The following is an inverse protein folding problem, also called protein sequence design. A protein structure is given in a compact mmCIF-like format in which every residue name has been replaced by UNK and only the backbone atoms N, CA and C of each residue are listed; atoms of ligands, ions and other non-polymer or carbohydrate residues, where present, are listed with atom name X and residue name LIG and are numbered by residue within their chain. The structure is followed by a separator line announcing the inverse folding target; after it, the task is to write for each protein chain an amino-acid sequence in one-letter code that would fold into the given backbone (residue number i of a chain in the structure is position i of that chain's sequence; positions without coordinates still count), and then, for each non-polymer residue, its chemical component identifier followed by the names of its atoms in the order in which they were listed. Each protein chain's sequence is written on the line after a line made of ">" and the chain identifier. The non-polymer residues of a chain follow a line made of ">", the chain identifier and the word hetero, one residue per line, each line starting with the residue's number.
data_IF_468377722487
#
_entry.id   IF_468377722487
#
_cell.length_a   1.000
_cell.length_b   1.000
_cell.length_c   1.000
_cell.angle_alpha   90.00
_cell.angle_beta   90.00
_cell.angle_gamma   90.00
#
_symmetry.space_group_name_H-M   'P 1'
#
loop_
_entity.id
_entity.type
_entity.pdbx_description
1 polymer ?
#
# COMPACT_ATOMS: atom_id res chain seq x y z
N UNK A 1 -36.96 5.52 -23.88
CA UNK A 1 -36.89 5.71 -22.85
C UNK A 1 -36.30 4.52 -21.84
N UNK A 2 -34.72 4.95 -21.97
CA UNK A 2 -34.16 3.56 -21.57
C UNK A 2 -33.95 3.97 -20.31
N UNK A 3 -33.78 2.99 -18.64
CA UNK A 3 -33.38 3.60 -17.44
C UNK A 3 -31.76 4.01 -17.25
N UNK A 4 -31.66 5.09 -17.01
CA UNK A 4 -30.43 5.98 -16.59
C UNK A 4 -30.12 5.71 -14.82
N UNK A 5 -31.04 4.63 -14.64
CA UNK A 5 -30.25 4.09 -13.48
C UNK A 5 -29.26 3.19 -13.37
N UNK A 6 -28.49 3.69 -13.98
CA UNK A 6 -26.62 3.09 -13.48
C UNK A 6 -26.65 3.14 -12.20
N UNK A 7 -27.28 2.71 -11.15
CA UNK A 7 -26.97 2.65 -9.72
C UNK A 7 -25.41 2.74 -9.75
N UNK A 8 -24.88 3.79 -9.12
CA UNK A 8 -23.16 4.19 -9.07
C UNK A 8 -22.72 2.60 -7.78
N UNK A 9 -22.93 1.77 -8.59
CA UNK A 9 -22.28 0.79 -7.61
C UNK A 9 -21.30 0.85 -6.77
N UNK A 10 -21.11 1.06 -5.33
CA UNK A 10 -20.01 1.22 -4.64
C UNK A 10 -19.46 -0.14 -5.08
N UNK A 11 -18.14 -0.06 -5.63
CA UNK A 11 -16.69 -1.22 -5.67
C UNK A 11 -16.90 -1.77 -4.18
N UNK A 12 -17.14 -3.01 -4.80
CA UNK A 12 -16.87 -4.15 -3.81
C UNK A 12 -15.78 -3.89 -3.08
N UNK A 13 -14.70 -3.95 -2.17
CA UNK A 13 -13.45 -3.64 -1.88
C UNK A 13 -13.11 -5.66 -2.04
N UNK A 14 -14.17 -6.56 -1.61
CA UNK A 14 -13.12 -8.15 -1.70
C UNK A 14 -13.57 -8.74 -2.88
N UNK A 15 -14.61 -8.36 -3.67
CA UNK A 15 -14.94 -9.15 -4.61
C UNK A 15 -14.29 -8.10 -5.85
N UNK A 16 -14.34 -6.55 -5.95
CA UNK A 16 -13.62 -6.41 -7.46
C UNK A 16 -12.43 -6.31 -7.23
N UNK A 17 -11.69 -7.32 -7.62
CA UNK A 17 -10.13 -7.29 -7.39
C UNK A 17 -8.75 -6.30 -7.88
N UNK A 18 -9.50 -6.38 -9.55
CA UNK A 18 -8.92 -5.17 -10.36
C UNK A 18 -9.01 -4.05 -9.90
N UNK A 19 -9.73 -3.51 -9.17
CA UNK A 19 -9.73 -2.22 -8.60
C UNK A 19 -9.82 -1.63 -7.35
N UNK A 20 -9.35 -0.68 -6.80
CA UNK A 20 -8.97 -0.29 -5.52
C UNK A 20 -9.32 1.04 -5.31
N UNK A 21 -9.80 1.34 -3.81
CA UNK A 21 -10.17 3.30 -3.77
C UNK A 21 -8.36 3.39 -2.91
N UNK A 22 -8.42 4.37 -3.55
CA UNK A 22 -7.01 5.16 -3.50
C UNK A 22 -6.31 5.58 -2.31
N UNK A 23 -7.63 5.47 -1.51
CA UNK A 23 -7.50 6.15 -0.10
C UNK A 23 -7.15 4.68 1.03
N UNK A 24 -7.32 3.24 0.68
CA UNK A 24 -6.94 2.15 1.35
C UNK A 24 -5.60 2.00 1.10
N UNK A 25 -4.63 1.96 0.03
CA UNK A 25 -3.24 1.72 -0.03
C UNK A 25 -2.50 2.90 0.79
N UNK A 26 -3.11 4.01 0.80
CA UNK A 26 -2.63 5.26 1.86
C UNK A 26 -2.73 5.35 2.90
N UNK A 27 -4.10 4.60 3.43
CA UNK A 27 -3.76 4.35 5.00
C UNK A 27 -3.06 2.77 5.67
N UNK A 28 -2.78 2.36 3.85
CA UNK A 28 -1.28 0.61 4.63
C UNK A 28 -0.59 1.65 4.37
N UNK A 29 0.18 3.03 3.77
CA UNK A 29 1.61 2.84 3.82
C UNK A 29 1.80 4.30 5.09
N UNK A 30 0.48 4.87 5.00
CA UNK A 30 0.31 5.50 6.36
C UNK A 30 0.93 4.43 7.84
N UNK A 31 0.13 3.72 7.66
CA UNK A 31 0.57 2.74 9.06
C UNK A 31 2.13 2.06 8.99
N UNK A 32 2.64 1.87 7.64
CA UNK A 32 3.87 1.26 7.73
C UNK A 32 5.21 2.21 7.79
N UNK A 33 4.87 3.66 7.13
CA UNK A 33 5.71 4.53 7.42
C UNK A 33 5.68 5.12 8.93
N UNK A 34 4.35 5.32 9.68
CA UNK A 34 4.54 5.71 10.96
C UNK A 34 5.13 4.05 11.89
N UNK A 35 4.81 3.31 12.00
CA UNK A 35 5.07 2.00 12.12
C UNK A 35 6.55 1.76 12.22
N UNK A 36 7.47 2.08 11.04
CA UNK A 36 8.98 2.17 11.05
C UNK A 36 9.75 3.32 11.77
N UNK A 37 9.12 4.36 11.92
CA UNK A 37 9.80 5.45 12.59
C UNK A 37 9.50 5.08 13.74
N UNK A 38 8.70 4.66 14.45
CA UNK A 38 8.48 4.07 15.78
C UNK A 38 8.80 3.00 16.29
N UNK A 39 9.55 2.12 15.37
CA UNK A 39 10.16 1.22 15.53
C UNK A 39 12.03 1.39 15.69
N UNK A 40 11.98 2.73 14.60
CA UNK A 40 13.31 3.20 15.07
C UNK A 40 13.37 3.73 16.09
N UNK A 41 12.88 4.60 16.84
CA UNK A 41 12.64 5.85 17.56
C UNK A 41 12.41 4.61 18.68
N UNK A 42 12.42 3.74 18.93
CA UNK A 42 12.37 2.53 20.06
C UNK A 42 13.49 1.39 20.11
N UNK A 43 14.07 1.78 18.50
CA UNK A 43 15.10 0.85 18.61
C UNK A 43 14.55 -1.11 18.73
N UNK A 44 13.27 -0.96 18.32
CA UNK A 44 12.74 -2.34 18.49
C UNK A 44 12.78 -3.26 17.12
N UNK A 45 13.68 -3.89 16.61
CA UNK A 45 14.33 -4.10 15.59
C UNK A 45 12.68 -5.34 15.05
N UNK A 46 11.72 -6.02 16.04
CA UNK A 46 10.61 -7.28 16.02
C UNK A 46 9.15 -6.70 15.10
N UNK A 47 9.40 -4.81 15.06
CA UNK A 47 8.19 -4.23 14.75
C UNK A 47 8.96 -3.78 13.24
N UNK A 48 9.84 -4.29 12.48
CA UNK A 48 10.27 -4.16 11.15
C UNK A 48 9.83 -5.20 10.88
N UNK A 49 9.95 -6.56 11.52
CA UNK A 49 9.82 -7.55 10.70
C UNK A 49 8.22 -8.13 10.56
N UNK A 50 7.19 -7.55 11.87
CA UNK A 50 6.04 -7.88 12.01
C UNK A 50 5.43 -6.41 10.71
N UNK A 51 5.89 -5.66 10.02
CA UNK A 51 5.26 -4.74 9.20
C UNK A 51 5.67 -5.69 7.72
N UNK A 52 6.50 -6.07 7.80
CA UNK A 52 7.31 -6.86 6.60
C UNK A 52 6.28 -8.30 6.77
N UNK A 53 5.80 -8.81 7.64
CA UNK A 53 5.05 -10.06 7.60
C UNK A 53 3.78 -9.61 7.06
N UNK A 54 2.98 -8.25 7.51
CA UNK A 54 1.91 -7.58 7.46
C UNK A 54 1.91 -7.23 5.91
N UNK A 55 2.76 -7.27 5.39
CA UNK A 55 2.67 -6.74 3.95
C UNK A 55 2.84 -7.90 2.96
N UNK A 56 3.53 -8.90 3.30
CA UNK A 56 3.68 -9.99 2.61
C UNK A 56 2.21 -10.98 2.82
N UNK A 57 1.42 -11.17 4.15
CA UNK A 57 0.34 -11.51 3.97
C UNK A 57 -0.67 -11.26 3.52
N UNK A 58 -0.67 -9.30 3.27
CA UNK A 58 -1.76 -8.49 2.41
C UNK A 58 -1.58 -9.07 0.82
N UNK A 59 -0.44 -9.54 0.48
CA UNK A 59 0.13 -9.56 -0.55
C UNK A 59 -0.47 -11.17 -1.40
N UNK A 60 0.29 -12.26 -0.56
CA UNK A 60 -0.08 -13.84 -0.66
C UNK A 60 -1.60 -14.13 -0.11
N UNK A 61 -2.47 -13.55 0.61
CA UNK A 61 -3.42 -13.87 1.09
C UNK A 61 -4.74 -12.61 1.01
N UNK A 62 -4.63 -11.95 0.25
CA UNK A 62 -5.70 -10.84 -0.50
C UNK A 62 -5.86 -9.60 0.85
N UNK A 63 -6.73 -8.69 0.42
CA UNK A 63 -7.21 -7.70 0.84
C UNK A 63 -8.06 -7.93 2.26
N UNK A 64 -8.09 -9.04 2.37
CA UNK A 64 -9.29 -9.80 3.80
C UNK A 64 -8.46 -10.19 4.84
N UNK A 65 -7.23 -10.14 4.60
CA UNK A 65 -5.75 -10.55 5.82
C UNK A 65 -5.08 -9.38 5.94
N UNK A 66 -5.00 -8.28 4.92
CA UNK A 66 -4.80 -7.38 5.12
C UNK A 66 -5.41 -6.26 6.72
N UNK A 67 -4.56 -6.05 7.45
CA UNK A 67 -4.88 -5.13 8.70
C UNK A 67 -5.38 -3.83 7.93
N UNK A 68 -4.70 -3.16 7.65
CA UNK A 68 -5.02 -1.95 7.55
C UNK A 68 -5.91 -1.80 5.97
N UNK A 69 -6.01 -2.44 4.88
CA UNK A 69 -6.78 -2.36 4.37
C UNK A 69 -8.81 -2.89 4.90
N UNK A 70 -8.84 -3.79 5.62
CA UNK A 70 -9.55 -3.90 6.64
C UNK A 70 -10.21 -2.61 7.46
N UNK A 71 -9.40 -2.04 8.13
CA UNK A 71 -9.90 -0.73 8.68
C UNK A 71 -10.18 -0.05 8.02
N UNK A 72 -9.48 0.16 6.78
CA UNK A 72 -10.03 1.61 5.98
C UNK A 72 -11.32 0.75 5.22
N UNK A 73 -11.71 0.08 4.83
CA UNK A 73 -12.61 -0.49 4.00
C UNK A 73 -14.02 -1.02 5.13
N UNK A 74 -13.94 -1.58 6.21
CA UNK A 74 -14.65 -2.11 7.26
C UNK A 74 -15.30 -0.67 8.00
N UNK A 75 -14.57 0.37 8.39
CA UNK A 75 -14.62 1.55 9.51
C UNK A 75 -14.47 2.36 8.81
N UNK A 76 -13.38 3.00 8.38
CA UNK A 76 -13.15 4.40 7.52
C UNK A 76 -14.36 4.45 6.56
N UNK A 77 -14.55 3.91 5.19
CA UNK A 77 -14.53 4.00 4.09
C UNK A 77 -16.40 4.26 4.13
N UNK A 78 -17.04 3.50 5.44
CA UNK A 78 -18.12 3.96 5.38
C UNK A 78 -18.80 5.05 5.62
N UNK A 79 -17.70 6.10 6.89
CA UNK A 79 -17.91 7.22 7.13
C UNK A 79 -17.37 7.95 6.40
N UNK A 80 -16.45 8.16 5.78
CA UNK A 80 -15.31 9.03 4.84
C UNK A 80 -15.67 9.19 3.39
N UNK A 81 -16.52 7.76 3.11
CA UNK A 81 -16.94 7.83 1.77
C UNK A 81 -16.29 7.28 0.74
N UNK A 82 -16.03 6.67 -0.71
CA UNK A 82 -15.15 6.92 -1.65
C UNK A 82 -14.06 7.65 -2.47
N UNK A 83 -12.84 7.24 -2.00
CA UNK A 83 -12.09 7.71 -3.13
C UNK A 83 -12.06 7.61 -4.66
N UNK A 84 -10.78 7.90 -5.45
CA UNK A 84 -10.69 7.81 -6.43
C UNK A 84 -10.38 6.28 -6.88
N UNK A 85 -10.54 6.09 -7.64
CA UNK A 85 -10.77 4.31 -8.06
C UNK A 85 -9.65 4.28 -8.76
N UNK A 86 -8.70 3.19 -8.50
CA UNK A 86 -7.49 3.05 -9.07
C UNK A 86 -7.08 1.99 -9.61
N UNK A 87 -6.30 1.32 -10.39
CA UNK A 87 -5.98 0.22 -11.23
C UNK A 87 -5.47 -0.68 -9.31
N UNK A 88 -5.82 -1.62 -8.82
CA UNK A 88 -5.16 -2.35 -8.06
C UNK A 88 -3.61 -2.80 -8.33
N UNK A 89 -3.27 -3.16 -9.71
CA UNK A 89 -2.54 -3.29 -9.89
C UNK A 89 -0.60 -2.71 -9.32
N UNK A 90 -0.96 -1.17 -9.41
CA UNK A 90 -0.15 -0.33 -9.20
C UNK A 90 0.04 -0.33 -7.48
N UNK A 91 0.03 0.04 -6.39
CA UNK A 91 -0.50 -0.37 -5.47
C UNK A 91 0.21 -1.54 -4.78
N UNK A 92 -0.34 -2.60 -5.47
CA UNK A 92 0.31 -3.86 -5.36
C UNK A 92 1.79 -4.23 -5.62
N UNK A 93 2.01 -3.51 -6.66
CA UNK A 93 3.92 -3.44 -6.87
C UNK A 93 4.05 -2.55 -6.07
N UNK A 94 3.75 -1.35 -5.59
CA UNK A 94 4.36 -0.89 -4.64
C UNK A 94 4.63 -1.58 -2.98
N UNK A 95 3.53 -2.33 -2.74
CA UNK A 95 3.53 -3.12 -1.77
C UNK A 95 4.42 -4.59 -1.76
N UNK A 96 4.68 -4.47 -3.13
CA UNK A 96 6.15 -5.87 -3.24
C UNK A 96 7.08 -5.54 -2.73
N UNK A 97 7.55 -4.11 -3.43
CA UNK A 97 9.15 -3.64 -3.05
C UNK A 97 9.22 -3.07 -1.95
N UNK A 98 8.09 -2.78 -1.47
CA UNK A 98 8.44 -2.20 0.45
C UNK A 98 8.30 -3.69 1.10
N UNK A 99 7.60 -4.72 0.76
CA UNK A 99 7.94 -5.99 1.59
C UNK A 99 9.45 -6.61 1.43
N UNK A 100 9.83 -6.39 0.28
CA UNK A 100 11.21 -6.59 -0.08
C UNK A 100 12.07 -5.86 0.78
N UNK A 101 12.03 -5.04 1.12
CA UNK A 101 13.04 -3.99 1.52
C UNK A 101 12.68 -4.17 3.25
N UNK A 102 12.03 -4.17 3.07
CA UNK A 102 11.63 -4.17 4.99
C UNK A 102 11.89 -5.98 5.36
N UNK A 103 12.04 -7.02 4.32
CA UNK A 103 12.26 -8.51 4.88
C UNK A 103 13.80 -8.02 4.42
N UNK A 104 14.60 -7.59 3.81
CA UNK A 104 15.85 -7.21 3.85
C UNK A 104 16.74 -6.76 5.26
N UNK A 105 15.91 -5.69 5.57
CA UNK A 105 16.04 -4.45 6.72
C UNK A 105 16.04 -5.61 7.83
N UNK A 106 15.22 -6.21 7.88
CA UNK A 106 14.70 -7.60 8.97
C UNK A 106 16.25 -8.24 9.21
N UNK A 107 16.09 -8.79 8.33
CA UNK A 107 17.67 -9.57 7.95
C UNK A 107 18.87 -9.13 8.62
N UNK A 108 18.82 -7.63 7.81
CA UNK A 108 20.36 -7.27 8.23
C UNK A 108 20.45 -6.92 9.69
N UNK A 109 19.12 -6.69 10.33
CA UNK A 109 19.31 -6.18 11.94
C UNK A 109 19.46 -6.96 12.68
N UNK A 110 18.63 -7.88 12.21
CA UNK A 110 19.22 -9.35 13.14
C UNK A 110 20.55 -9.69 12.78
N UNK A 111 21.23 -9.73 11.94
CA UNK A 111 22.70 -10.21 11.24
C UNK A 111 23.27 -9.00 11.86
N UNK A 112 23.55 -8.35 12.61
CA UNK A 112 23.99 -6.99 13.46
C UNK A 112 24.78 -6.23 12.79
N UNK A 113 23.80 -6.05 11.46
CA UNK A 113 24.06 -4.90 10.27
C UNK A 113 22.97 -3.53 10.33
N UNK A 114 23.28 -3.22 11.74
CA UNK A 114 21.34 -2.45 12.47
C UNK A 114 21.54 -0.84 12.10
N UNK A 115 23.15 -0.11 11.36
CA UNK A 115 23.22 1.01 10.53
C UNK A 115 22.04 0.95 9.09
N UNK A 116 22.73 -0.39 8.18
CA UNK A 116 22.38 -0.45 7.04
C UNK A 116 21.01 -0.89 7.11
N UNK A 117 20.52 -1.69 8.36
CA UNK A 117 19.03 -2.13 8.70
C UNK A 117 17.77 -1.02 8.34
N UNK A 118 18.57 0.21 9.61
CA UNK A 118 18.12 0.84 10.05
C UNK A 118 17.35 1.75 8.84
N UNK A 119 18.77 2.00 8.02
CA UNK A 119 18.99 3.06 6.76
C UNK A 119 17.44 2.67 5.71
N UNK A 120 17.91 1.37 5.42
CA UNK A 120 17.00 0.21 4.84
C UNK A 120 15.06 0.81 5.07
N UNK A 121 15.00 0.25 6.32
CA UNK A 121 14.10 0.65 7.09
C UNK A 121 13.58 1.95 7.04
N UNK A 122 13.84 3.05 7.04
CA UNK A 122 13.83 4.40 7.30
C UNK A 122 13.43 4.88 5.55
N UNK A 123 14.41 4.50 4.83
CA UNK A 123 14.07 5.06 3.44
C UNK A 123 12.51 4.46 2.94
N UNK A 124 12.02 3.27 3.61
CA UNK A 124 10.66 2.42 2.88
C UNK A 124 9.68 3.63 3.89
N UNK A 125 10.21 3.88 5.31
CA UNK A 125 9.18 4.87 5.93
C UNK A 125 8.63 6.33 5.49
N UNK A 126 10.08 6.80 4.81
CA UNK A 126 9.84 8.03 3.92
C UNK A 126 9.13 8.43 3.16
N UNK A 127 9.33 7.16 1.77
CA UNK A 127 8.51 6.84 0.72
C UNK A 127 6.82 6.56 0.89
N UNK A 128 6.60 5.84 1.90
CA UNK A 128 5.64 5.54 2.55
C UNK A 128 4.76 6.52 3.08
N UNK A 129 5.47 8.00 4.11
CA UNK A 129 4.85 8.72 4.39
C UNK A 129 4.69 9.67 3.58
N UNK A 130 5.65 9.85 2.20
CA UNK A 130 5.37 10.98 1.00
C UNK A 130 4.31 10.56 0.26
N UNK A 131 3.90 8.89 0.34
CA UNK A 131 3.27 8.60 -0.62
C UNK A 131 2.00 9.18 -0.10
N UNK A 132 1.83 8.54 1.76
CA UNK A 132 0.40 8.95 2.50
C UNK A 132 -0.17 10.32 2.79
N UNK A 133 1.08 11.01 2.65
CA UNK A 133 0.55 12.64 2.59
C UNK A 133 0.26 13.24 1.59
N UNK A 134 1.15 12.96 0.19
CA UNK A 134 1.15 13.90 -1.32
C UNK A 134 0.58 13.00 -1.61
N UNK A 135 0.40 11.57 -1.65
CA UNK A 135 -0.52 10.76 -2.89
C UNK A 135 0.02 10.32 -4.19
N UNK A 136 1.55 11.14 -4.13
CA UNK A 136 2.39 9.84 -5.04
C UNK A 136 3.26 9.18 -4.38
N UNK A 137 3.09 7.84 -4.92
CA UNK A 137 3.60 6.42 -4.51
C UNK A 137 4.94 6.39 -5.44
N UNK A 138 5.96 6.88 -5.09
CA UNK A 138 6.87 6.72 -6.18
C UNK A 138 7.40 4.88 -6.85
N UNK A 139 6.96 3.93 -6.24
CA UNK A 139 6.63 2.66 -6.73
C UNK A 139 5.40 2.44 -7.38
N UNK A 140 4.63 3.65 -7.26
CA UNK A 140 3.07 3.28 -8.23
C UNK A 140 3.91 3.85 -9.36
N UNK A 141 4.51 5.18 -9.66
CA UNK A 141 5.27 6.00 -10.61
C UNK A 141 5.90 4.83 -11.38
N UNK A 142 6.87 3.99 -10.91
CA UNK A 142 7.87 3.31 -11.42
C UNK A 142 7.12 2.42 -11.92
N UNK A 143 6.14 1.77 -11.49
CA UNK A 143 5.16 1.12 -12.31
C UNK A 143 4.64 1.60 -13.60
N UNK A 144 3.97 2.56 -13.24
CA UNK A 144 3.37 3.00 -14.32
C UNK A 144 4.34 3.73 -15.49
N UNK A 145 5.64 3.52 -15.29
CA UNK A 145 6.66 3.90 -16.41
C UNK A 145 7.38 2.60 -16.89
N UNK A 146 7.02 1.55 -16.15
CA UNK A 146 7.50 0.09 -16.23
C UNK A 146 6.44 -0.33 -17.64
N UNK A 147 5.27 -0.17 -17.44
CA UNK A 147 3.73 -0.70 -18.07
C UNK A 147 3.89 0.32 -18.95
N UNK A 148 3.88 1.41 -19.25
CA UNK A 148 4.42 2.53 -20.44
C UNK A 148 5.68 1.70 -21.32
N UNK A 149 6.58 1.83 -20.95
CA UNK A 149 8.04 1.25 -21.97
C UNK A 149 7.08 -0.51 -22.60
N UNK A 150 6.39 -1.58 -21.45
CA UNK A 150 5.83 -2.68 -21.94
C UNK A 150 4.75 -2.37 -22.72
N UNK A 151 3.91 -1.52 -23.16
CA UNK A 151 3.02 -1.07 -23.82
C UNK A 151 1.75 -1.77 -23.47
N UNK A 152 1.78 -1.57 -21.77
CA UNK A 152 0.40 -2.17 -20.94
C UNK A 152 -0.49 -0.98 -20.49
N UNK A 153 -1.40 -0.97 -20.99
CA UNK A 153 -2.34 0.55 -20.87
C UNK A 153 -3.62 0.35 -19.74
N UNK A 154 -2.73 0.93 -18.52
CA UNK A 154 -3.36 1.15 -16.90
C UNK A 154 -4.48 2.33 -16.94
N UNK A 155 -5.58 1.60 -16.66
CA UNK A 155 -7.05 2.42 -17.09
C UNK A 155 -7.00 3.14 -15.29
N UNK A 156 -6.77 4.60 -15.82
CA UNK A 156 -7.28 5.43 -14.40
C UNK A 156 -8.47 6.10 -15.15
N UNK A 157 -9.42 5.51 -14.34
CA UNK A 157 -10.76 6.21 -14.14
C UNK A 157 -10.68 7.83 -13.38
N UNK A 158 -10.88 8.65 -14.48
CA UNK A 158 -11.07 10.14 -13.75
C UNK A 158 -12.11 9.69 -12.46
N UNK A 159 -12.34 9.77 -11.34
CA UNK A 159 -13.47 10.40 -10.97
C UNK A 159 -14.79 10.90 -11.57
N UNK A 160 -15.46 10.67 -11.93
CA UNK A 160 -16.37 11.96 -12.19
C UNK A 160 -17.63 12.11 -11.32
#
# INVERSE_FOLDING_TARGET
>A
MDDMSTAYRTVDPYRDTHVIDSRGPRTNQAIVGVGALIAFLLQQEWIIVLLALQLIVGLTLGRRFCLPCRLWFDVLQPRLGEGRIEDARVPRFANVIGAVFLTAASILLYAGFTTIGWALSLIVAALALLAATTGVCVGCEMYMLLARVRGITVDRHPAV
#
